data_IF_809114407886
#
_entry.id   IF_809114407886
#
_cell.length_a   1.000
_cell.length_b   1.000
_cell.length_c   1.000
_cell.angle_alpha   90.00
_cell.angle_beta   90.00
_cell.angle_gamma   90.00
#
_symmetry.space_group_name_H-M   'P 1'
#
loop_
_entity.id
_entity.type
_entity.pdbx_description
1 polymer ?
#
# COMPACT_ATOMS: atom_id res chain seq x y z
N UNK A 1 -20.05 -10.22 -13.26
CA UNK A 1 -19.26 -9.69 -12.67
C UNK A 1 -18.43 -8.50 -12.64
N UNK A 2 -18.66 -7.42 -12.13
CA UNK A 2 -17.84 -6.31 -12.39
C UNK A 2 -16.37 -6.66 -12.66
N UNK A 3 -15.31 -5.84 -13.64
CA UNK A 3 -14.22 -6.15 -14.26
C UNK A 3 -14.33 -6.54 -15.87
N UNK A 4 -12.71 -5.97 -16.20
CA UNK A 4 -13.02 -6.68 -17.70
C UNK A 4 -12.20 -7.69 -18.07
N UNK A 5 -13.06 -8.53 -18.40
CA UNK A 5 -12.98 -9.99 -18.67
C UNK A 5 -13.02 -10.50 -20.49
N UNK A 6 -13.39 -9.57 -21.46
CA UNK A 6 -13.04 -9.36 -22.59
C UNK A 6 -12.27 -8.11 -23.20
N UNK A 7 -11.91 -8.27 -24.69
CA UNK A 7 -11.45 -6.82 -25.13
C UNK A 7 -12.96 -6.23 -25.53
N UNK A 8 -13.91 -7.16 -25.92
CA UNK A 8 -15.25 -6.50 -26.58
C UNK A 8 -15.94 -5.58 -24.76
N UNK A 9 -15.44 -5.80 -23.75
CA UNK A 9 -15.54 -4.97 -22.93
C UNK A 9 -14.75 -3.89 -22.70
N UNK A 10 -13.98 -4.26 -22.66
CA UNK A 10 -12.95 -2.84 -22.55
C UNK A 10 -13.40 -1.73 -23.73
N UNK A 11 -13.76 -2.21 -24.72
CA UNK A 11 -14.50 -1.47 -25.77
C UNK A 11 -15.40 -0.68 -25.70
N UNK A 12 -16.24 -1.18 -24.86
CA UNK A 12 -17.65 -0.87 -24.45
C UNK A 12 -17.39 -0.22 -23.60
N UNK A 13 -16.15 -0.28 -22.94
CA UNK A 13 -16.03 1.21 -21.50
C UNK A 13 -15.82 1.98 -22.23
N UNK A 14 -14.36 1.98 -22.87
CA UNK A 14 -13.85 2.99 -24.00
C UNK A 14 -15.54 4.04 -24.58
N UNK A 15 -15.85 3.43 -24.87
CA UNK A 15 -17.24 4.07 -25.82
C UNK A 15 -18.10 4.45 -24.91
N UNK A 16 -18.00 4.01 -24.04
CA UNK A 16 -19.37 4.41 -22.57
C UNK A 16 -18.44 5.81 -22.02
N UNK A 17 -17.54 5.92 -22.26
CA UNK A 17 -16.58 7.40 -21.64
C UNK A 17 -15.73 7.03 -20.38
N UNK A 18 -16.23 5.73 -19.64
CA UNK A 18 -15.32 4.75 -18.59
C UNK A 18 -14.04 5.09 -18.69
N UNK A 19 -13.55 6.27 -18.71
CA UNK A 19 -11.72 6.28 -18.45
C UNK A 19 -11.66 7.17 -17.63
N UNK A 20 -10.50 7.40 -17.45
CA UNK A 20 -9.94 8.73 -16.91
C UNK A 20 -8.50 9.00 -17.24
N UNK A 21 -7.98 10.31 -17.90
CA UNK A 21 -6.53 10.25 -18.10
C UNK A 21 -5.89 11.17 -17.41
N UNK A 22 -4.44 11.35 -16.23
CA UNK A 22 -4.13 11.92 -15.31
C UNK A 22 -2.80 11.94 -16.31
N UNK A 23 -2.83 13.72 -16.39
CA UNK A 23 -1.22 13.80 -16.47
C UNK A 23 -0.54 14.37 -15.33
N UNK A 24 0.51 14.06 -15.16
CA UNK A 24 1.47 14.34 -13.67
C UNK A 24 2.78 15.17 -14.24
N UNK A 25 3.38 15.79 -13.22
CA UNK A 25 4.77 16.29 -13.40
C UNK A 25 5.16 16.52 -11.97
N UNK A 26 6.06 15.73 -11.41
CA UNK A 26 6.91 15.71 -10.45
C UNK A 26 8.47 15.83 -10.22
N UNK A 27 8.25 16.86 -9.08
CA UNK A 27 10.46 17.04 -8.76
C UNK A 27 10.77 15.88 -8.32
N UNK A 28 11.83 15.44 -7.99
CA UNK A 28 12.82 14.84 -7.28
C UNK A 28 12.91 15.56 -5.72
N UNK A 29 12.98 15.03 -4.74
CA UNK A 29 12.89 15.65 -3.51
C UNK A 29 13.92 16.88 -3.72
N UNK A 30 13.43 17.92 -3.19
CA UNK A 30 13.99 19.46 -2.77
C UNK A 30 15.37 19.44 -2.33
N UNK A 31 16.00 18.96 -1.28
CA UNK A 31 16.73 18.86 -0.51
C UNK A 31 18.40 18.22 -0.87
N UNK A 32 18.36 17.18 -1.78
CA UNK A 32 19.11 16.16 -1.63
C UNK A 32 19.06 15.51 -3.15
N UNK A 33 20.39 15.81 -3.63
CA UNK A 33 20.37 14.52 -5.32
C UNK A 33 20.76 13.42 -3.94
N UNK A 34 20.48 11.97 -5.25
CA UNK A 34 20.52 10.84 -5.02
C UNK A 34 22.21 10.28 -6.00
N UNK A 35 22.78 9.64 -5.68
CA UNK A 35 23.48 8.71 -5.63
C UNK A 35 23.40 7.16 -6.58
N UNK A 36 23.72 6.70 -7.88
CA UNK A 36 23.55 5.64 -8.71
C UNK A 36 23.23 4.79 -7.66
N UNK A 37 22.13 3.68 -7.75
CA UNK A 37 21.29 2.28 -7.18
C UNK A 37 20.34 3.16 -5.74
N UNK A 38 20.48 4.15 -6.24
CA UNK A 38 19.86 4.74 -4.43
C UNK A 38 18.35 5.18 -4.77
N UNK A 39 17.26 4.33 -4.05
CA UNK A 39 15.66 4.53 -4.33
C UNK A 39 15.58 5.81 -3.48
N UNK A 40 14.49 6.06 -4.01
CA UNK A 40 14.00 7.12 -3.29
C UNK A 40 12.08 7.67 -3.83
N UNK A 41 11.41 8.14 -2.60
CA UNK A 41 10.36 8.63 -2.76
C UNK A 41 10.02 10.32 -3.49
N UNK A 42 8.87 9.91 -4.53
CA UNK A 42 8.67 11.54 -5.24
C UNK A 42 8.11 12.17 -4.31
N UNK A 43 7.34 11.35 -2.90
CA UNK A 43 6.51 12.23 -2.19
C UNK A 43 6.23 13.45 -1.75
N UNK A 44 7.90 13.61 -1.52
CA UNK A 44 8.01 15.23 -1.17
C UNK A 44 8.42 16.13 -2.31
N UNK A 45 8.68 15.75 -3.48
CA UNK A 45 8.84 16.64 -4.42
C UNK A 45 7.80 17.35 -5.51
N UNK A 46 7.87 18.51 -5.36
CA UNK A 46 7.11 19.21 -5.56
C UNK A 46 5.95 19.21 -7.36
N UNK A 47 4.81 19.30 -7.85
CA UNK A 47 4.49 19.69 -8.76
C UNK A 47 3.33 18.98 -8.81
N UNK A 48 2.64 18.44 -9.67
CA UNK A 48 0.99 17.82 -9.57
C UNK A 48 0.98 16.10 -9.75
N UNK A 49 0.74 15.73 -8.72
CA UNK A 49 -0.33 15.70 -7.82
C UNK A 49 1.20 16.37 -6.60
N UNK A 50 0.61 17.77 -5.84
CA UNK A 50 1.36 18.48 -4.46
C UNK A 50 2.60 17.66 -3.85
N UNK A 51 2.93 17.90 -3.26
CA UNK A 51 3.69 17.70 -2.35
C UNK A 51 3.05 17.28 -1.10
N UNK A 52 3.52 15.72 -0.71
CA UNK A 52 2.99 15.58 0.31
C UNK A 52 3.13 15.96 2.08
N UNK A 53 2.64 15.81 2.96
CA UNK A 53 2.58 16.68 4.02
C UNK A 53 2.21 15.18 5.42
N UNK A 54 1.62 14.21 4.79
CA UNK A 54 1.46 13.21 5.52
C UNK A 54 2.18 12.16 6.45
N UNK A 55 3.23 11.84 5.61
CA UNK A 55 4.38 10.80 5.82
C UNK A 55 4.86 11.53 6.76
N UNK A 56 4.64 12.34 7.50
CA UNK A 56 5.95 12.58 8.75
C UNK A 56 4.92 12.98 9.59
N UNK A 57 3.61 13.16 10.30
CA UNK A 57 2.41 13.31 10.95
C UNK A 57 1.99 12.17 11.38
N UNK A 58 1.31 12.31 12.31
CA UNK A 58 0.59 11.15 13.21
C UNK A 58 1.37 10.94 14.22
N UNK A 59 0.80 9.70 15.28
CA UNK A 59 1.34 9.59 16.43
C UNK A 59 2.85 8.14 15.84
N UNK A 60 3.37 8.74 16.75
CA UNK A 60 4.71 7.28 16.70
C UNK A 60 4.09 5.96 17.12
N UNK A 61 4.65 5.01 16.31
CA UNK A 61 4.53 3.32 16.10
C UNK A 61 3.08 3.07 16.46
N UNK A 62 2.36 3.86 15.59
CA UNK A 62 0.81 3.79 15.03
C UNK A 62 0.68 3.48 13.97
N UNK A 63 -0.35 2.18 12.92
CA UNK A 63 -0.04 2.47 12.02
C UNK A 63 -1.45 3.55 11.38
N UNK A 64 -1.44 4.16 10.51
CA UNK A 64 -2.32 5.18 9.90
C UNK A 64 -2.43 4.97 8.52
N UNK A 65 -3.81 4.67 7.93
CA UNK A 65 -4.26 4.48 6.79
C UNK A 65 -3.49 5.83 5.59
N UNK A 66 -3.40 5.15 4.38
CA UNK A 66 -3.24 6.31 3.32
C UNK A 66 -4.53 5.88 2.29
N UNK A 67 -5.23 7.01 2.06
CA UNK A 67 -6.20 7.23 0.97
C UNK A 67 -5.85 8.22 -0.43
N UNK A 68 -6.43 8.27 -1.70
CA UNK A 68 -6.44 9.50 -2.18
C UNK A 68 -6.87 10.55 -1.70
N UNK A 69 -8.20 10.52 -0.58
CA UNK A 69 -8.76 11.26 0.13
C UNK A 69 -7.97 11.54 1.34
N UNK A 70 -7.47 11.39 1.62
CA UNK A 70 -6.58 11.51 3.10
C UNK A 70 -6.25 12.86 2.87
N UNK A 71 -6.26 13.92 4.15
CA UNK A 71 -5.94 15.12 4.61
C UNK A 71 -4.34 15.34 4.07
N UNK A 72 -4.29 16.09 3.34
CA UNK A 72 -2.73 16.47 2.81
C UNK A 72 -1.94 15.22 2.10
N UNK A 73 -2.86 14.18 1.57
CA UNK A 73 -1.93 13.37 0.32
C UNK A 73 -1.63 13.72 -0.94
N UNK A 74 -0.74 13.85 -0.99
CA UNK A 74 0.11 13.77 -2.57
C UNK A 74 -0.45 12.66 -3.39
N UNK A 75 -1.36 12.22 -3.73
CA UNK A 75 -1.47 11.22 -4.38
C UNK A 75 -2.04 11.35 -5.81
N UNK A 76 -1.94 10.41 -6.62
CA UNK A 76 -2.09 10.78 -8.14
C UNK A 76 -3.52 10.64 -7.98
N UNK A 77 -4.16 11.79 -8.93
CA UNK A 77 -5.76 11.22 -9.20
C UNK A 77 -6.11 10.05 -10.45
N UNK A 78 -6.57 9.69 -9.47
CA UNK A 78 -7.58 7.99 -10.58
C UNK A 78 -9.16 8.83 -10.90
N UNK A 79 -9.83 9.57 -10.64
CA UNK A 79 -11.06 9.49 -10.82
C UNK A 79 -11.95 9.21 -9.73
N UNK A 80 -11.78 9.00 -8.46
CA UNK A 80 -12.18 8.98 -7.07
C UNK A 80 -12.98 6.83 -7.52
N UNK A 81 -13.79 6.75 -6.69
CA UNK A 81 -14.38 5.99 -6.63
C UNK A 81 -15.34 5.06 -7.62
N UNK A 82 -15.53 3.98 -8.05
CA UNK A 82 -15.88 2.94 -8.81
C UNK A 82 -16.70 2.35 -8.51
N UNK A 83 -16.50 1.43 -7.34
CA UNK A 83 -17.37 0.17 -6.75
C UNK A 83 -18.91 1.04 -6.02
N UNK A 84 -19.80 -0.23 -6.06
CA UNK A 84 -19.62 -1.51 -6.24
C UNK A 84 -20.24 -2.18 -7.84
N UNK A 85 -20.45 -1.01 -8.50
CA UNK A 85 -20.47 -1.05 -10.33
C UNK A 85 -19.49 -1.41 -11.12
N UNK A 86 -18.58 -0.87 -11.07
CA UNK A 86 -17.16 -1.33 -11.75
C UNK A 86 -15.85 -1.51 -10.88
N UNK A 87 -15.17 -2.39 -11.60
CA UNK A 87 -13.54 -1.75 -11.20
C UNK A 87 -12.67 -1.54 -12.13
N UNK A 88 -11.46 -0.36 -11.40
CA UNK A 88 -10.57 0.10 -11.87
C UNK A 88 -9.63 -0.39 -12.57
N UNK A 89 -9.12 0.01 -13.52
CA UNK A 89 -7.87 -0.81 -14.05
C UNK A 89 -6.73 0.33 -14.92
N UNK A 90 -5.53 0.12 -14.47
CA UNK A 90 -4.33 1.23 -15.39
C UNK A 90 -4.34 0.32 -16.24
N UNK A 91 -4.56 1.41 -17.55
CA UNK A 91 -4.79 0.63 -19.15
C UNK A 91 -3.37 1.15 -19.77
N UNK A 92 -3.20 1.78 -18.91
CA UNK A 92 -1.81 3.08 -19.94
C UNK A 92 -0.65 3.76 -19.73
N UNK A 93 0.46 4.30 -19.81
CA UNK A 93 1.48 5.58 -19.33
C UNK A 93 2.05 5.44 -19.71
N UNK A 94 2.39 6.67 -19.67
CA UNK A 94 4.03 7.56 -20.12
C UNK A 94 4.98 8.18 -19.23
N UNK A 95 5.50 8.15 -18.94
CA UNK A 95 6.61 8.85 -18.36
C UNK A 95 8.33 9.00 -18.90
N UNK A 96 8.45 10.72 -18.84
CA UNK A 96 9.74 11.10 -19.30
C UNK A 96 10.23 12.22 -18.49
N UNK A 97 11.89 12.29 -18.35
CA UNK A 97 12.77 13.05 -17.69
C UNK A 97 13.46 14.25 -18.84
N UNK A 98 13.64 15.17 -18.62
CA UNK A 98 14.51 15.72 -19.66
C UNK A 98 15.75 16.40 -18.35
N UNK A 99 15.89 16.32 -17.31
CA UNK A 99 16.47 16.62 -16.39
C UNK A 99 17.78 15.81 -16.27
N UNK A 100 19.04 16.70 -16.18
CA UNK A 100 20.54 16.71 -17.08
C UNK A 100 20.43 15.48 -15.87
N UNK A 101 21.80 14.41 -16.29
CA UNK A 101 22.53 13.50 -15.35
C UNK A 101 21.49 12.40 -14.77
N UNK A 102 19.88 12.82 -14.79
CA UNK A 102 19.11 11.76 -14.60
C UNK A 102 18.65 10.18 -15.07
N UNK A 103 19.16 10.45 -16.32
CA UNK A 103 18.49 8.85 -16.88
C UNK A 103 20.52 8.51 -17.18
N UNK A 104 20.35 6.71 -17.25
CA UNK A 104 19.35 5.91 -16.62
C UNK A 104 18.41 5.99 -15.76
N UNK A 105 17.47 5.38 -15.39
CA UNK A 105 16.79 5.28 -14.15
C UNK A 105 15.26 4.58 -14.48
N UNK A 106 14.47 4.10 -13.08
CA UNK A 106 13.26 3.40 -13.19
C UNK A 106 12.62 4.14 -12.53
N UNK A 107 10.87 4.68 -12.70
CA UNK A 107 10.08 5.04 -11.97
C UNK A 107 9.33 3.78 -11.72
N UNK A 108 8.47 3.36 -10.61
CA UNK A 108 7.73 2.48 -10.43
C UNK A 108 6.92 3.49 -9.26
N UNK A 109 5.23 2.90 -10.41
CA UNK A 109 4.21 3.30 -9.84
C UNK A 109 3.87 2.24 -8.27
N UNK A 110 3.31 2.96 -7.35
CA UNK A 110 3.22 2.02 -5.95
C UNK A 110 1.64 2.75 -5.77
N UNK A 111 1.04 1.55 -5.07
CA UNK A 111 0.19 2.06 -3.88
C UNK A 111 0.17 2.40 -2.60
N UNK A 112 0.08 2.91 -2.04
CA UNK A 112 0.63 3.13 -0.94
C UNK A 112 -0.59 3.12 0.53
N UNK A 113 -0.77 2.06 1.18
CA UNK A 113 -1.81 1.50 1.68
C UNK A 113 -1.96 2.43 3.00
N UNK A 114 -0.90 1.90 3.92
CA UNK A 114 -0.89 2.79 4.93
C UNK A 114 0.35 3.29 5.38
N UNK A 115 0.89 3.95 6.67
CA UNK A 115 2.45 3.81 7.38
C UNK A 115 2.30 3.84 8.80
N UNK A 116 3.59 3.84 9.13
CA UNK A 116 3.83 4.01 10.65
C UNK A 116 4.95 5.14 10.61
N UNK A 117 4.70 5.45 11.33
CA UNK A 117 5.75 6.82 11.74
C UNK A 117 6.85 6.42 12.90
N UNK A 118 8.24 6.55 12.67
CA UNK A 118 9.30 6.17 13.35
C UNK A 118 10.38 7.34 14.09
N UNK A 119 9.73 8.20 15.38
CA UNK A 119 10.61 9.07 15.82
C UNK A 119 11.33 8.33 16.69
N UNK A 120 11.37 7.49 17.17
CA UNK A 120 11.78 6.75 18.19
C UNK A 120 13.51 6.19 18.06
N UNK A 121 13.92 6.99 16.44
CA UNK A 121 14.93 5.97 15.42
C UNK A 121 16.51 5.98 16.73
N UNK A 122 16.40 6.25 18.02
CA UNK A 122 17.12 6.14 19.00
C UNK A 122 17.29 4.96 19.83
N UNK A 123 16.36 4.10 19.53
CA UNK A 123 15.39 3.03 20.43
C UNK A 123 16.11 1.79 19.67
N UNK A 124 17.13 0.83 20.19
CA UNK A 124 17.28 -0.22 19.41
C UNK A 124 16.89 -1.82 19.83
N UNK A 125 15.72 -1.77 20.19
CA UNK A 125 15.13 -2.71 20.70
C UNK A 125 13.82 -3.08 20.00
N UNK A 126 13.64 -3.88 19.49
CA UNK A 126 12.16 -4.31 18.94
C UNK A 126 11.05 -3.75 19.45
N UNK A 127 10.31 -2.35 18.73
CA UNK A 127 9.33 -1.30 19.12
C UNK A 127 8.06 -1.96 18.60
N UNK A 128 6.80 -1.99 19.78
CA UNK A 128 5.46 -2.59 18.81
C UNK A 128 5.08 -1.65 18.27
N UNK A 129 4.49 -1.93 17.17
CA UNK A 129 3.07 -1.18 16.32
C UNK A 129 1.84 -1.47 17.22
N UNK A 130 1.06 0.14 17.25
CA UNK A 130 -0.23 -0.10 17.73
C UNK A 130 -0.98 -0.07 16.18
N UNK A 131 -1.69 -0.95 16.08
CA UNK A 131 -2.57 -1.69 15.14
C UNK A 131 -4.03 -1.49 15.27
N UNK A 132 -4.36 -0.23 15.18
CA UNK A 132 -5.60 -0.14 15.62
C UNK A 132 -6.60 -0.63 14.45
N UNK A 133 -8.05 -1.16 14.46
CA UNK A 133 -8.74 -1.89 13.47
C UNK A 133 -9.79 -0.21 12.83
N UNK A 134 -8.98 0.50 12.30
CA UNK A 134 -9.46 1.84 12.62
C UNK A 134 -10.95 1.91 10.99
N UNK A 135 -10.79 0.69 10.20
CA UNK A 135 -11.60 0.62 9.37
C UNK A 135 -13.39 -0.20 10.08
N UNK A 136 -14.34 0.43 9.57
CA UNK A 136 -15.33 -0.03 10.04
C UNK A 136 -16.60 0.04 8.96
N UNK A 137 -17.42 -1.11 9.19
CA UNK A 137 -18.17 -0.62 8.12
C UNK A 137 -19.47 -1.85 8.82
N UNK A 138 -21.47 -1.27 8.54
CA UNK A 138 -22.36 -2.12 9.69
C UNK A 138 -22.88 -3.75 8.64
N UNK A 139 -23.18 -4.38 8.97
CA UNK A 139 -24.13 -5.23 8.18
C UNK A 139 -24.92 -5.92 8.88
N UNK A 140 -25.96 -7.00 8.35
CA UNK A 140 -26.97 -7.92 9.04
C UNK A 140 -26.55 -8.94 8.18
N UNK A 141 -27.06 -9.88 9.09
CA UNK A 141 -26.73 -11.72 8.84
C UNK A 141 -28.55 -12.25 8.66
N UNK A 142 -28.15 -13.04 8.01
CA UNK A 142 -28.90 -13.88 7.88
C UNK A 142 -29.35 -15.49 7.93
N UNK A 143 -29.67 -15.96 9.28
CA UNK A 143 -29.20 -17.11 9.55
C UNK A 143 -29.68 -18.13 8.79
N UNK A 144 -30.03 -18.17 7.99
CA UNK A 144 -30.84 -19.15 7.27
C UNK A 144 -29.89 -19.89 5.50
N UNK A 145 -29.13 -18.95 5.65
CA UNK A 145 -27.67 -19.06 4.74
C UNK A 145 -26.56 -18.24 4.87
N UNK A 146 -26.16 -18.08 6.32
CA UNK A 146 -25.15 -17.67 6.82
C UNK A 146 -24.34 -16.42 6.20
N UNK A 147 -24.65 -15.93 5.28
CA UNK A 147 -24.90 -14.52 4.34
C UNK A 147 -25.36 -13.35 5.31
N UNK A 148 -23.81 -12.17 5.33
CA UNK A 148 -23.76 -11.29 5.91
C UNK A 148 -23.76 -10.31 4.71
N UNK A 149 -24.83 -8.98 4.21
CA UNK A 149 -24.98 -8.14 4.08
C UNK A 149 -24.89 -7.27 4.49
N UNK A 150 -23.74 -5.94 3.61
CA UNK A 150 -23.46 -4.90 4.18
C UNK A 150 -24.73 -4.05 4.34
N UNK A 151 -24.56 -3.09 5.90
CA UNK A 151 -25.70 -2.04 5.54
C UNK A 151 -25.21 -0.85 5.05
N UNK A 152 -23.87 -0.36 5.08
CA UNK A 152 -22.91 0.89 5.27
C UNK A 152 -21.61 0.00 4.52
N UNK A 153 -21.53 1.15 3.87
CA UNK A 153 -20.27 1.41 2.56
C UNK A 153 -19.38 2.29 2.85
N UNK A 154 -19.04 2.97 4.33
CA UNK A 154 -18.56 3.88 4.31
C UNK A 154 -16.66 3.79 4.11
N UNK A 155 -16.66 2.73 4.68
CA UNK A 155 -14.80 1.97 4.87
C UNK A 155 -14.54 1.36 3.68
N UNK A 156 -15.69 1.49 2.62
CA UNK A 156 -15.30 0.78 1.18
C UNK A 156 -14.98 -1.07 1.08
N UNK A 157 -16.23 -1.90 1.80
CA UNK A 157 -15.89 -2.71 2.33
C UNK A 157 -16.04 -3.78 1.28
N UNK A 158 -16.39 -3.28 -0.01
CA UNK A 158 -16.00 -4.16 -1.42
C UNK A 158 -14.77 -4.30 -1.89
N UNK A 159 -13.58 -3.78 -1.20
CA UNK A 159 -12.62 -3.96 -1.12
C UNK A 159 -11.83 -4.88 0.05
N UNK A 160 -12.96 -5.40 0.76
CA UNK A 160 -12.03 -6.85 1.70
C UNK A 160 -12.01 -8.10 0.65
N UNK A 161 -11.43 -8.74 0.91
CA UNK A 161 -10.92 -9.82 0.28
C UNK A 161 -11.00 -10.81 1.32
N UNK A 162 -10.92 -12.25 0.50
CA UNK A 162 -11.43 -13.70 1.36
C UNK A 162 -9.80 -14.00 2.27
N UNK A 163 -9.95 -14.02 3.19
CA UNK A 163 -9.09 -13.95 4.13
C UNK A 163 -8.37 -13.09 5.05
N UNK A 164 -8.90 -12.01 4.86
CA UNK A 164 -9.05 -11.13 6.10
C UNK A 164 -9.55 -11.12 7.30
N UNK A 165 -8.79 -10.54 7.90
CA UNK A 165 -8.93 -11.00 9.73
C UNK A 165 -9.54 -9.61 10.01
N UNK A 166 -10.46 -10.15 10.91
CA UNK A 166 -12.04 -8.70 11.06
C UNK A 166 -12.10 -8.76 12.62
N UNK A 167 -12.88 -8.08 13.58
CA UNK A 167 -13.24 -8.21 14.70
C UNK A 167 -14.40 -7.56 14.74
N UNK A 168 -15.84 -8.31 15.31
CA UNK A 168 -16.88 -8.10 15.46
C UNK A 168 -17.08 -6.90 16.76
N UNK A 169 -18.40 -5.95 16.69
CA UNK A 169 -19.20 -5.53 17.77
C UNK A 169 -20.60 -5.60 17.34
N UNK A 170 -21.43 -5.00 18.49
CA UNK A 170 -23.36 -4.80 18.54
C UNK A 170 -23.25 -4.18 19.08
N UNK A 171 -24.36 -3.28 19.45
CA UNK A 171 -25.29 -2.61 19.94
C UNK A 171 -26.45 -3.44 20.88
N UNK A 172 -26.22 -4.78 20.28
CA UNK A 172 -27.37 -5.92 20.99
C UNK A 172 -26.83 -7.28 21.41
N UNK A 173 -27.30 -7.61 20.35
CA UNK A 173 -26.42 -9.37 20.31
C UNK A 173 -26.06 -9.59 19.64
N UNK A 174 -24.97 -10.01 19.19
CA UNK A 174 -24.33 -10.43 17.92
C UNK A 174 -25.48 -11.55 17.27
N UNK A 175 -24.79 -11.86 15.90
CA UNK A 175 -25.66 -13.22 15.47
C UNK A 175 -25.26 -14.63 16.24
N UNK A 176 -25.71 -15.16 16.46
CA UNK A 176 -25.35 -16.54 17.17
C UNK A 176 -24.44 -17.05 16.42
N UNK A 177 -23.34 -18.01 17.16
CA UNK A 177 -22.22 -18.57 16.59
C UNK A 177 -20.93 -17.34 16.31
N UNK A 178 -21.32 -16.44 16.57
CA UNK A 178 -20.18 -15.10 16.31
C UNK A 178 -20.11 -14.30 18.25
N UNK A 179 -19.10 -14.03 18.14
CA UNK A 179 -18.83 -13.11 19.83
C UNK A 179 -17.84 -12.03 19.46
N UNK A 180 -17.67 -10.97 20.22
CA UNK A 180 -16.93 -9.95 20.68
C UNK A 180 -15.82 -10.32 20.34
N UNK A 181 -14.74 -9.49 20.52
CA UNK A 181 -13.11 -9.48 20.66
C UNK A 181 -12.16 -10.64 20.11
N UNK A 182 -13.20 -11.17 19.46
CA UNK A 182 -13.05 -12.61 18.29
C UNK A 182 -12.43 -12.53 17.10
N UNK A 183 -11.11 -12.65 16.63
CA UNK A 183 -10.61 -12.92 15.23
C UNK A 183 -11.18 -13.62 14.72
N UNK A 184 -12.33 -13.21 13.40
CA UNK A 184 -12.88 -13.54 12.33
C UNK A 184 -12.28 -13.95 11.00
N UNK A 185 -12.46 -14.30 9.92
CA UNK A 185 -11.57 -14.14 8.67
C UNK A 185 -13.15 -14.22 7.65
N UNK A 186 -13.01 -13.34 6.90
CA UNK A 186 -14.14 -12.50 6.09
C UNK A 186 -13.98 -13.87 4.74
N UNK A 187 -15.01 -14.40 4.64
CA UNK A 187 -14.79 -15.47 2.80
C UNK A 187 -15.69 -14.45 2.11
N UNK A 188 -15.27 -13.81 1.00
CA UNK A 188 -16.09 -12.66 -0.14
C UNK A 188 -16.99 -13.60 -0.70
N UNK A 189 -18.15 -13.16 -0.74
CA UNK A 189 -19.03 -13.85 -1.97
C UNK A 189 -19.44 -13.22 -3.16
N UNK A 190 -19.98 -11.47 -2.55
CA UNK A 190 -19.66 -10.69 -3.41
C UNK A 190 -18.89 -9.07 -3.30
N UNK A 191 -19.18 -8.23 -3.62
CA UNK A 191 -19.28 -6.93 -3.26
C UNK A 191 -19.74 -6.17 -1.90
N UNK A 192 -20.92 -6.87 -1.90
CA UNK A 192 -22.27 -6.07 -0.92
C UNK A 192 -22.39 -7.41 0.17
N UNK A 193 -21.86 -8.81 -0.19
CA UNK A 193 -21.86 -9.50 0.51
C UNK A 193 -20.82 -10.74 0.84
N UNK A 194 -20.84 -11.19 2.14
CA UNK A 194 -20.05 -11.81 2.73
C UNK A 194 -20.01 -13.13 3.89
N UNK A 195 -19.50 -14.09 3.84
CA UNK A 195 -19.63 -14.79 5.42
C UNK A 195 -18.25 -14.92 6.18
N UNK A 196 -18.31 -15.32 7.66
CA UNK A 196 -17.12 -15.24 8.47
C UNK A 196 -16.74 -16.96 8.99
N UNK A 197 -15.42 -16.80 8.47
CA UNK A 197 -14.86 -18.23 9.22
C UNK A 197 -13.80 -18.44 10.30
N UNK A 198 -14.47 -19.25 11.09
CA UNK A 198 -13.04 -19.32 12.53
C UNK A 198 -11.75 -19.11 12.48
N UNK A 199 -11.22 -19.77 11.24
CA UNK A 199 -9.71 -19.75 10.83
C UNK A 199 -9.19 -19.45 9.48
N UNK A 200 -8.40 -18.16 9.18
CA UNK A 200 -7.67 -18.16 7.78
C UNK A 200 -7.54 -19.12 7.18
N UNK A 201 -7.44 -20.82 7.28
CA UNK A 201 -7.81 -22.13 6.73
C UNK A 201 -9.13 -22.04 6.03
N UNK A 202 -9.92 -21.98 7.16
CA UNK A 202 -11.29 -21.85 6.69
C UNK A 202 -12.11 -20.83 5.91
N UNK A 203 -11.83 -19.60 5.99
CA UNK A 203 -11.68 -19.01 4.75
C UNK A 203 -11.09 -19.64 3.13
N UNK A 204 -9.98 -19.69 3.35
CA UNK A 204 -9.55 -20.27 2.14
C UNK A 204 -10.73 -21.44 1.57
N UNK A 205 -11.14 -22.14 2.09
CA UNK A 205 -11.83 -23.56 2.04
C UNK A 205 -13.11 -23.22 1.92
N UNK A 206 -13.23 -21.85 2.07
CA UNK A 206 -15.20 -21.50 1.96
C UNK A 206 -16.04 -22.33 2.87
N UNK A 207 -15.32 -22.61 4.48
CA UNK A 207 -16.03 -23.46 5.47
C UNK A 207 -16.30 -22.02 6.22
N UNK A 208 -17.69 -21.59 5.67
CA UNK A 208 -18.38 -20.77 7.07
C UNK A 208 -18.48 -21.27 8.19
N UNK A 209 -19.12 -19.95 9.06
CA UNK A 209 -19.43 -20.52 10.62
C UNK A 209 -20.49 -20.53 10.22
N UNK A 210 -21.45 -21.36 10.93
CA UNK A 210 -23.07 -21.70 10.99
C UNK A 210 -23.79 -20.62 12.10
N UNK A 211 -24.54 -19.44 11.49
CA UNK A 211 -25.49 -18.81 12.26
C UNK A 211 -26.47 -19.05 12.57
N UNK A 212 -27.18 -19.50 13.74
CA UNK A 212 -28.52 -20.14 14.07
C UNK A 212 -29.39 -18.84 14.16
N UNK A 213 -28.93 -17.44 14.78
CA UNK A 213 -29.92 -16.56 14.38
C UNK A 213 -28.82 -15.28 14.40
N UNK A 214 -30.04 -14.07 13.70
CA UNK A 214 -29.32 -13.05 12.92
C UNK A 214 -28.89 -11.81 13.98
N UNK A 215 -29.42 -12.31 15.25
CA UNK A 215 -29.26 -11.09 16.19
C UNK A 215 -30.15 -9.95 16.24
N UNK A 216 -29.56 -8.97 17.40
CA UNK A 216 -30.17 -8.14 17.34
C UNK A 216 -29.36 -6.36 17.49
N UNK A 217 -29.83 -5.13 16.91
CA UNK A 217 -29.18 -4.39 17.19
C UNK A 217 -28.19 -3.84 15.77
N UNK A 218 -27.50 -3.06 15.52
CA UNK A 218 -26.24 -2.49 14.56
C UNK A 218 -25.03 -3.84 15.05
N UNK A 219 -24.85 -4.58 14.16
CA UNK A 219 -23.53 -5.47 14.00
C UNK A 219 -22.45 -4.13 13.08
N UNK A 220 -21.24 -4.44 13.64
CA UNK A 220 -20.02 -3.66 13.10
C UNK A 220 -19.37 -4.62 12.79
N UNK A 221 -18.46 -4.41 11.67
CA UNK A 221 -17.06 -5.18 11.36
C UNK A 221 -16.21 -4.42 11.35
N UNK A 222 -14.66 -4.66 11.87
CA UNK A 222 -13.66 -3.51 11.90
C UNK A 222 -12.76 -4.58 11.71
N UNK A 223 -11.94 -3.18 10.61
CA UNK A 223 -10.29 -4.08 9.71
C UNK A 223 -9.17 -3.44 9.99
N UNK A 224 -8.21 -3.87 9.78
CA UNK A 224 -7.05 -2.98 9.77
C UNK A 224 -6.90 -2.36 8.22
N UNK A 225 -6.65 -2.48 7.25
CA UNK A 225 -6.06 -2.45 6.13
C UNK A 225 -7.27 -2.25 5.18
N UNK A 226 -7.11 -0.34 4.04
CA UNK A 226 -8.40 -0.12 3.44
C UNK A 226 -8.50 -0.60 1.83
N UNK A 227 -7.52 -1.36 2.14
CA UNK A 227 -7.07 -2.06 0.70
C UNK A 227 -5.77 -3.22 0.88
N UNK A 228 -5.92 -4.22 -0.32
CA UNK A 228 -5.18 -5.21 -0.14
C UNK A 228 -5.41 -6.02 0.81
N UNK A 229 -7.05 -6.26 1.61
CA UNK A 229 -6.97 -6.44 2.88
C UNK A 229 -6.21 -7.40 3.91
N UNK A 230 -6.29 -8.56 2.43
CA UNK A 230 -5.49 -9.85 3.54
C UNK A 230 -4.07 -9.88 3.49
N UNK A 231 -3.10 -8.63 2.91
CA UNK A 231 -1.83 -8.53 2.86
C UNK A 231 -1.09 -9.18 2.11
N UNK A 232 -2.03 -9.70 0.88
CA UNK A 232 -1.45 -10.47 -0.42
C UNK A 232 -0.43 -9.25 -1.28
N UNK A 233 0.87 -9.38 -1.60
CA UNK A 233 0.88 -8.55 -2.38
C UNK A 233 1.64 -7.80 -1.74
N UNK A 234 1.84 -6.98 -0.44
CA UNK A 234 1.90 -5.82 0.13
C UNK A 234 3.37 -5.92 0.42
N UNK A 235 4.16 -5.29 0.20
CA UNK A 235 5.39 -5.13 0.94
C UNK A 235 5.86 -3.95 1.15
N UNK A 236 6.97 -3.87 2.42
CA UNK A 236 6.97 -2.65 2.95
C UNK A 236 8.35 -2.22 2.61
N UNK A 237 8.40 -0.46 2.56
CA UNK A 237 9.74 0.07 2.09
C UNK A 237 9.71 0.99 3.55
N UNK A 238 10.87 1.67 3.58
CA UNK A 238 11.83 2.52 5.22
C UNK A 238 12.01 3.29 4.22
N UNK A 239 11.35 4.74 4.40
CA UNK A 239 11.97 5.83 4.13
C UNK A 239 12.64 6.86 4.95
N UNK A 240 13.52 7.80 4.67
CA UNK A 240 13.50 9.23 5.90
C UNK A 240 12.22 10.01 4.75
N UNK A 241 11.27 10.38 5.51
CA UNK A 241 10.49 11.10 5.67
C UNK A 241 10.16 12.59 5.70
N UNK A 242 11.30 12.98 6.42
CA UNK A 242 11.53 14.47 6.91
C UNK A 242 12.33 14.80 5.79
N UNK A 243 12.42 16.41 5.78
CA UNK A 243 14.17 17.26 4.97
C UNK A 243 14.87 16.85 5.55
N UNK A 244 14.88 16.87 6.50
CA UNK A 244 16.27 16.86 7.56
C UNK A 244 17.32 15.27 7.52
N UNK A 245 18.48 15.12 7.12
CA UNK A 245 18.77 13.83 7.47
C UNK A 245 18.42 12.99 8.56
N UNK A 246 18.49 11.49 7.95
CA UNK A 246 18.95 10.76 9.95
C UNK A 246 19.99 10.84 10.40
N UNK A 247 20.26 10.73 11.79
CA UNK A 247 22.21 10.85 12.19
C UNK A 247 22.80 10.26 11.86
N UNK A 248 23.90 10.29 11.91
CA UNK A 248 25.65 9.51 11.51
C UNK A 248 25.38 7.72 12.27
N UNK A 249 24.33 6.71 11.62
CA UNK A 249 24.65 5.47 11.88
C UNK A 249 24.20 4.29 10.60
N UNK A 250 25.05 3.21 10.70
CA UNK A 250 24.40 2.55 9.91
C UNK A 250 23.48 0.80 10.65
N UNK A 251 22.11 1.05 10.94
CA UNK A 251 21.97 0.06 11.73
C UNK A 251 21.35 -1.31 10.64
N UNK A 252 21.25 -2.24 11.20
CA UNK A 252 20.29 -3.75 10.58
C UNK A 252 18.85 -3.05 10.72
N UNK A 253 18.17 -2.98 10.01
CA UNK A 253 16.87 -2.77 10.25
C UNK A 253 16.02 -4.10 9.95
N UNK A 254 14.98 -4.64 11.03
CA UNK A 254 14.36 -5.64 10.93
C UNK A 254 12.56 -5.02 11.13
N UNK A 255 11.62 -5.71 10.80
CA UNK A 255 10.42 -5.89 10.80
C UNK A 255 10.00 -6.82 11.44
N UNK A 256 9.07 -6.94 12.24
CA UNK A 256 8.62 -8.06 12.76
C UNK A 256 6.90 -7.43 12.06
N UNK A 257 6.08 -8.89 11.76
CA UNK A 257 4.86 -9.03 10.72
C UNK A 257 4.03 -10.05 10.77
N UNK A 258 3.07 -9.71 10.70
CA UNK A 258 1.75 -11.08 10.35
C UNK A 258 1.70 -11.07 8.47
N UNK A 259 1.90 -12.29 8.28
CA UNK A 259 1.77 -12.43 6.52
C UNK A 259 0.90 -12.52 5.88
N UNK A 260 0.33 -12.57 5.09
CA UNK A 260 -1.21 -13.11 4.09
C UNK A 260 -1.83 -14.42 4.22
N UNK A 261 -0.85 -15.28 5.24
CA UNK A 261 -1.58 -16.40 5.20
C UNK A 261 -1.84 -16.24 6.98
N UNK A 262 -1.97 -15.09 7.61
CA UNK A 262 -2.97 -14.72 8.48
C UNK A 262 -1.92 -15.33 9.70
N UNK A 263 -0.19 -15.56 9.14
CA UNK A 263 0.73 -16.44 10.28
C UNK A 263 1.46 -15.31 10.57
N UNK A 264 1.55 -14.88 12.17
CA UNK A 264 2.14 -14.20 12.85
C UNK A 264 4.13 -14.51 13.17
N UNK A 265 4.51 -13.66 14.15
CA UNK A 265 5.24 -13.59 14.70
C UNK A 265 6.77 -14.39 13.07
N UNK A 266 6.24 -13.71 12.19
CA UNK A 266 6.81 -13.35 10.59
C UNK A 266 7.77 -12.73 10.96
N UNK A 267 9.14 -12.21 10.62
CA UNK A 267 10.32 -11.73 10.48
C UNK A 267 10.59 -11.07 9.13
N UNK A 268 11.80 -10.00 8.59
CA UNK A 268 12.50 -10.05 7.73
C UNK A 268 13.89 -10.69 8.02
N UNK A 269 14.34 -11.30 6.80
CA UNK A 269 14.96 -12.50 6.63
C UNK A 269 16.51 -12.45 7.30
N UNK A 270 17.38 -13.58 7.94
CA UNK A 270 18.19 -13.59 8.58
C UNK A 270 19.68 -11.96 7.99
N UNK A 271 19.41 -12.38 6.52
CA UNK A 271 20.29 -10.87 6.06
C UNK A 271 19.23 -9.76 6.01
N UNK A 272 19.53 -8.92 7.38
CA UNK A 272 18.87 -7.56 6.98
C UNK A 272 19.00 -6.23 6.27
N UNK A 273 18.57 -5.64 6.09
CA UNK A 273 18.82 -4.32 4.90
C UNK A 273 19.79 -3.75 6.31
N UNK A 274 20.70 -2.79 5.27
CA UNK A 274 21.35 -2.11 6.58
C UNK A 274 20.96 -0.76 6.22
N UNK A 275 20.70 0.38 7.20
CA UNK A 275 20.29 1.73 7.17
C UNK A 275 21.62 2.59 6.36
N UNK A 276 21.60 3.17 5.67
CA UNK A 276 22.28 4.28 5.31
C UNK A 276 22.52 5.39 6.20
N UNK A 277 23.46 5.79 6.73
CA UNK A 277 24.10 7.12 7.77
C UNK A 277 23.81 8.15 6.85
N UNK A 278 23.12 9.10 7.36
CA UNK A 278 22.70 10.64 7.23
C UNK A 278 22.00 10.31 5.96
N UNK A 279 21.20 9.16 6.12
CA UNK A 279 19.72 9.34 4.67
C UNK A 279 19.27 10.20 4.43
N UNK A 280 19.50 10.62 3.32
CA UNK A 280 18.69 12.02 3.00
C UNK A 280 17.45 11.71 2.62
N UNK A 281 16.54 13.19 2.76
CA UNK A 281 15.14 13.13 2.48
C UNK A 281 14.56 12.37 1.08
N UNK A 282 13.51 11.77 1.86
CA UNK A 282 12.76 10.73 0.51
C UNK A 282 13.74 9.61 0.64
N UNK A 283 14.90 9.21 0.58
CA UNK A 283 15.78 7.61 0.65
C UNK A 283 15.10 6.68 1.17
N UNK A 284 14.95 5.90 0.44
CA UNK A 284 14.74 4.58 1.15
C UNK A 284 15.81 3.60 1.49
N UNK A 285 15.96 4.09 3.12
CA UNK A 285 17.40 4.28 3.83
C UNK A 285 17.94 3.22 3.46
N UNK A 286 18.01 1.98 3.01
CA UNK A 286 18.68 0.57 2.79
C UNK A 286 18.76 0.54 1.29
N UNK A 287 19.10 1.43 0.22
CA UNK A 287 19.04 1.39 -1.02
C UNK A 287 20.53 1.91 -1.69
N UNK A 288 21.02 1.69 -2.34
CA UNK A 288 22.30 2.33 -2.94
C UNK A 288 23.29 1.53 -3.85
N UNK A 289 24.45 1.48 -4.47
CA UNK A 289 25.01 0.67 -5.03
C UNK A 289 25.98 0.02 -4.42
N UNK A 290 26.84 0.46 -3.68
CA UNK A 290 27.55 -0.51 -2.68
C UNK A 290 27.10 -0.40 -1.29
N UNK A 291 27.77 -1.60 -0.41
CA UNK A 291 27.53 -1.40 1.01
C UNK A 291 26.88 -3.06 0.96
N UNK A 292 27.54 -3.54 2.31
CA UNK A 292 27.21 -4.54 3.07
C UNK A 292 25.58 -4.39 2.96
N UNK A 293 24.93 -5.26 2.98
CA UNK A 293 22.66 -4.76 2.91
C UNK A 293 22.21 -3.71 2.37
N UNK A 294 22.64 -3.25 1.52
CA UNK A 294 22.35 -2.82 0.21
C UNK A 294 21.28 -4.08 -0.54
N UNK A 295 19.74 -3.15 -0.58
CA UNK A 295 18.92 -4.20 -1.10
C UNK A 295 17.98 -3.30 -2.10
N UNK A 296 17.21 -4.11 -3.24
CA UNK A 296 16.11 -3.07 -3.54
C UNK A 296 14.71 -2.49 -3.06
N UNK A 297 14.32 -1.74 -3.42
CA UNK A 297 13.24 -0.72 -2.43
C UNK A 297 12.70 -1.08 -1.42
N UNK A 298 12.38 -2.52 -1.81
CA UNK A 298 10.93 -3.30 -1.05
C UNK A 298 12.22 -4.10 0.19
N UNK A 299 11.60 -3.78 1.43
CA UNK A 299 12.13 -4.52 2.50
C UNK A 299 11.64 -6.75 2.43
N UNK A 300 12.86 -7.45 2.01
CA UNK A 300 12.34 -8.57 2.04
C UNK A 300 11.78 -8.97 2.87
N UNK A 301 11.00 -10.09 2.94
CA UNK A 301 10.54 -10.96 3.35
C UNK A 301 11.17 -12.34 3.67
N UNK A 302 10.38 -13.00 4.78
CA UNK A 302 10.83 -14.04 5.27
C UNK A 302 10.32 -15.31 3.97
N UNK A 303 11.39 -16.31 3.85
CA UNK A 303 10.86 -17.52 2.63
C UNK A 303 9.71 -17.91 2.91
N UNK A 304 9.21 -17.84 1.64
CA UNK A 304 7.79 -18.41 1.68
C UNK A 304 6.41 -17.39 1.89
N UNK A 305 6.64 -16.42 2.39
CA UNK A 305 5.66 -15.10 2.17
C UNK A 305 5.48 -14.37 0.96
N UNK A 306 4.09 -14.01 1.05
CA UNK A 306 3.71 -13.64 -0.19
C UNK A 306 3.31 -11.95 0.18
N UNK A 307 3.46 -11.38 1.10
CA UNK A 307 3.13 -9.70 1.84
C UNK A 307 2.59 -9.78 3.17
N UNK A 308 2.37 -8.71 3.28
CA UNK A 308 2.40 -8.28 4.96
C UNK A 308 0.50 -8.14 5.10
N UNK A 309 0.16 -8.21 5.98
CA UNK A 309 -1.13 -7.97 6.56
C UNK A 309 -1.10 -7.12 7.73
N UNK A 310 -0.24 -7.18 8.48
CA UNK A 310 0.14 -6.25 9.56
C UNK A 310 1.30 -5.92 10.28
N UNK A 311 2.22 -5.13 10.17
CA UNK A 311 3.24 -4.67 10.83
C UNK A 311 3.27 -4.61 11.89
N UNK A 312 3.80 -5.50 13.22
CA UNK A 312 3.62 -5.83 14.46
C UNK A 312 4.86 -5.14 15.24
N UNK A 313 6.08 -4.73 15.05
CA UNK A 313 7.51 -4.77 15.46
C UNK A 313 8.10 -4.02 14.51
N UNK A 314 8.86 -3.21 14.87
CA UNK A 314 9.81 -2.24 13.68
C UNK A 314 11.42 -2.34 14.82
N UNK A 315 12.36 -2.65 14.32
CA UNK A 315 13.94 -2.64 15.20
C UNK A 315 14.29 -2.17 14.49
N UNK A 316 15.87 -0.60 14.86
CA UNK A 316 17.02 -0.92 14.47
C UNK A 316 17.79 -1.21 15.84
N UNK A 317 19.11 -2.11 14.82
CA UNK A 317 20.45 -2.91 15.78
C UNK A 317 21.01 -2.12 16.62
N UNK A 318 21.44 -0.79 16.23
CA UNK A 318 21.77 0.75 16.45
C UNK A 318 20.79 1.83 16.40
N UNK A 319 21.38 2.37 17.26
CA UNK A 319 20.62 3.93 17.01
C UNK A 319 20.93 4.84 16.22
N UNK A 320 20.04 5.57 15.77
CA UNK A 320 20.40 6.58 14.23
C UNK A 320 20.95 7.70 14.73
N UNK A 321 21.08 8.26 16.25
CA UNK A 321 20.89 9.23 17.11
C UNK A 321 20.17 10.47 17.30
N UNK A 322 19.34 10.78 15.49
CA UNK A 322 18.57 11.42 15.37
C UNK A 322 17.54 11.25 13.61
N UNK A 323 16.85 12.13 13.52
CA UNK A 323 15.70 12.29 13.01
C UNK A 323 14.64 11.29 12.89
N UNK A 324 13.68 10.95 11.99
CA UNK A 324 12.70 10.16 12.03
C UNK A 324 12.52 9.50 10.73
N UNK A 325 12.04 8.26 10.39
CA UNK A 325 11.82 7.82 9.77
C UNK A 325 10.43 7.01 9.39
N UNK A 326 9.63 6.73 7.74
CA UNK A 326 8.60 5.85 7.74
C UNK A 326 8.61 4.81 7.14
N UNK A 327 7.77 3.42 7.63
CA UNK A 327 7.74 2.30 6.95
C UNK A 327 6.52 2.34 6.54
N UNK A 328 6.70 2.70 5.09
CA UNK A 328 4.85 1.96 4.32
C UNK A 328 4.64 1.26 4.02
N UNK A 329 3.50 0.63 3.62
CA UNK A 329 3.10 -0.71 2.95
C UNK A 329 2.38 -0.03 1.54
N UNK A 330 3.04 -1.20 1.01
CA UNK A 330 3.09 -0.47 -0.73
C UNK A 330 2.65 -1.56 -1.44
N UNK A 331 2.15 -1.45 -3.07
CA UNK A 331 1.84 -2.29 -4.17
C UNK A 331 2.29 -2.02 -4.96
N UNK A 332 3.59 -2.01 -5.73
CA UNK A 332 3.55 -1.88 -7.03
C UNK A 332 2.92 -2.39 -8.00
N UNK A 333 2.31 -0.91 -8.86
CA UNK A 333 1.37 -1.45 -10.14
C UNK A 333 2.37 -1.75 -11.31
N UNK A 334 3.37 -0.66 -11.58
CA UNK A 334 3.72 -0.88 -12.53
C UNK A 334 5.55 0.06 -12.73
N UNK A 335 6.49 -0.11 -13.51
CA UNK A 335 7.30 -0.21 -13.77
C UNK A 335 7.71 0.87 -14.70
N UNK A 336 8.05 1.99 -15.12
CA UNK A 336 9.09 2.51 -16.24
C UNK A 336 10.03 2.53 -16.35
N UNK A 337 11.14 2.07 -17.28
CA UNK A 337 12.51 2.17 -17.33
C UNK A 337 12.53 3.35 -18.35
N UNK A 338 13.74 4.96 -17.46
CA UNK A 338 13.34 5.80 -18.50
C UNK A 338 15.59 5.56 -19.05
N UNK A 339 15.49 5.29 -20.38
CA UNK A 339 16.98 4.90 -21.03
C UNK A 339 17.13 6.14 -21.23
N UNK A 340 16.58 6.95 -22.05
CA UNK A 340 17.14 8.01 -22.96
C UNK A 340 17.13 9.60 -22.50
N UNK A 341 17.87 10.70 -22.63
CA UNK A 341 17.13 11.96 -21.74
C UNK A 341 15.79 12.60 -22.95
N UNK A 342 15.07 12.86 -22.30
CA UNK A 342 13.63 13.50 -23.14
C UNK A 342 12.60 12.52 -24.26
N UNK A 343 13.71 11.12 -23.83
CA UNK A 343 12.37 10.22 -24.63
C UNK A 343 11.60 9.90 -23.65
N UNK A 344 10.68 9.76 -24.03
CA UNK A 344 9.37 9.14 -23.19
C UNK A 344 9.17 7.57 -22.98
N UNK A 345 9.22 6.63 -22.11
CA UNK A 345 8.82 5.52 -21.95
C UNK A 345 6.80 5.06 -21.48
N UNK A 346 6.52 4.55 -22.80
CA UNK A 346 5.35 3.74 -22.80
C UNK A 346 4.95 2.87 -22.25
N UNK A 347 4.13 2.11 -21.72
CA UNK A 347 3.37 1.71 -21.41
C UNK A 347 2.27 0.97 -21.65
N UNK A 348 1.88 -0.25 -22.08
CA UNK A 348 0.78 -0.74 -22.41
C UNK A 348 0.42 -1.67 -21.63
N UNK A 349 -0.57 -1.38 -20.15
CA UNK A 349 -1.35 -2.92 -19.66
C UNK A 349 -2.03 -3.19 -19.44
N UNK A 350 -2.54 -3.05 -21.14
CA UNK A 350 -3.36 -4.56 -21.53
C UNK A 350 -2.80 -5.72 -22.32
N UNK A 351 -1.28 -5.72 -22.85
CA UNK A 351 -0.78 -6.34 -23.40
C UNK A 351 0.33 -7.00 -22.99
N UNK A 352 1.00 -5.73 -22.26
CA UNK A 352 2.23 -5.41 -21.41
C UNK A 352 2.25 -6.34 -20.07
N UNK A 353 4.14 -6.17 -19.46
CA UNK A 353 3.83 -6.89 -18.00
C UNK A 353 4.01 -5.37 -16.97
N UNK A 354 3.55 -5.35 -16.00
CA UNK A 354 1.85 -6.43 -15.37
C UNK A 354 0.88 -6.09 -16.48
N UNK A 355 -0.21 -7.38 -16.65
CA UNK A 355 -0.97 -6.86 -17.34
C UNK A 355 -2.42 -6.10 -16.51
N UNK A 356 -2.86 -5.69 -16.72
CA UNK A 356 -4.29 -4.89 -16.16
C UNK A 356 -4.04 -4.81 -14.68
N UNK A 357 -3.14 -4.22 -14.04
CA UNK A 357 -2.98 -4.01 -12.78
C UNK A 357 -4.35 -3.12 -11.91
N UNK A 358 -5.45 -4.36 -11.18
CA UNK A 358 -6.26 -2.92 -10.40
C UNK A 358 -5.96 -2.21 -9.14
N UNK A 359 -6.90 -0.84 -9.74
CA UNK A 359 -6.70 0.26 -8.87
C UNK A 359 -7.87 0.38 -8.14
N UNK A 360 -7.62 0.00 -6.70
CA UNK A 360 -8.97 -0.48 -5.92
C UNK A 360 -9.86 1.44 -6.03
N UNK A 361 -10.51 1.16 -5.00
CA UNK A 361 -10.91 2.04 -4.05
C UNK A 361 -10.48 2.67 -2.80
N UNK A 362 -9.82 4.14 -3.27
CA UNK A 362 -9.57 4.76 -2.29
C UNK A 362 -7.82 4.60 -2.63
N UNK A 363 -7.66 4.44 -3.33
CA UNK A 363 -6.19 3.81 -4.00
C UNK A 363 -4.99 5.30 -4.05
N UNK A 364 -4.28 5.10 -3.14
CA UNK A 364 -3.47 6.35 -2.87
C UNK A 364 -2.01 6.03 -3.77
N UNK A 365 -1.82 6.75 -4.95
CA UNK A 365 -1.14 6.55 -6.56
C UNK A 365 0.25 7.36 -5.96
N UNK A 366 1.23 6.82 -5.69
CA UNK A 366 2.76 7.79 -5.50
C UNK A 366 3.56 7.19 -6.64
N UNK A 367 4.63 7.81 -6.92
CA UNK A 367 5.86 7.31 -7.76
C UNK A 367 7.33 7.25 -6.98
N UNK A 368 7.61 6.03 -7.11
CA UNK A 368 9.18 5.83 -6.50
C UNK A 368 10.17 5.87 -8.13
N UNK A 369 11.76 6.55 -7.59
CA UNK A 369 12.63 6.28 -8.30
C UNK A 369 13.54 5.87 -8.18
N UNK A 370 13.91 4.52 -9.06
CA UNK A 370 15.39 4.65 -8.47
C UNK A 370 16.27 4.78 -9.67
N UNK A 371 17.33 5.50 -9.19
CA UNK A 371 18.81 6.41 -9.95
C UNK A 371 19.41 5.43 -10.53
N UNK A 372 19.77 5.13 -11.67
CA UNK A 372 20.74 4.63 -12.25
C UNK A 372 22.08 5.23 -12.50
N UNK A 373 22.31 6.67 -12.19
CA UNK A 373 23.08 7.48 -12.02
C UNK A 373 22.74 8.78 -10.99
N UNK A 374 23.65 9.49 -10.93
CA UNK A 374 23.04 10.51 -10.16
C UNK A 374 22.39 11.51 -10.45
N UNK A 375 20.89 11.64 -9.12
CA UNK A 375 19.59 12.35 -9.45
C UNK A 375 19.67 13.84 -8.72
N UNK A 376 20.19 15.01 -9.53
CA UNK A 376 19.88 15.96 -8.99
C UNK A 376 18.98 16.88 -8.19
N UNK A 377 18.42 17.63 -7.35
CA UNK A 377 17.57 17.89 -6.55
C UNK A 377 16.78 19.07 -7.42
N UNK A 378 15.33 18.35 -7.08
CA UNK A 378 14.13 19.04 -7.86
C UNK A 378 14.73 18.50 -8.95
N UNK A 379 15.15 18.00 -10.24
CA UNK A 379 15.22 16.89 -11.29
C UNK A 379 13.45 16.85 -11.32
N UNK A 380 13.01 17.20 -13.06
CA UNK A 380 11.64 17.22 -13.30
C UNK A 380 11.38 15.58 -13.91
N UNK A 381 10.19 14.79 -13.78
CA UNK A 381 9.16 14.07 -14.20
C UNK A 381 8.04 14.32 -14.73
N UNK A 382 7.78 13.82 -15.73
CA UNK A 382 6.22 13.80 -16.30
C UNK A 382 5.61 13.18 -17.23
N UNK A 383 4.35 12.73 -17.07
CA UNK A 383 3.77 11.90 -17.87
C UNK A 383 2.20 11.68 -17.70
N UNK A 384 1.69 10.28 -18.04
CA UNK A 384 0.10 10.26 -17.66
C UNK A 384 0.01 9.15 -17.48
N UNK A 385 -0.72 8.70 -16.80
CA UNK A 385 -1.34 7.72 -16.63
C UNK A 385 -3.07 7.64 -17.21
N UNK A 386 -3.74 6.76 -17.83
CA UNK A 386 -4.35 6.06 -18.58
C UNK A 386 -5.42 5.00 -17.60
N UNK A 387 -6.29 5.68 -16.86
CA UNK A 387 -7.40 4.25 -16.13
C UNK A 387 -8.88 4.21 -16.51
N UNK A 388 -9.32 2.82 -16.62
CA UNK A 388 -10.44 2.09 -17.73
C UNK A 388 -11.34 1.42 -16.13
N UNK A 389 -12.31 1.38 -16.77
CA UNK A 389 -13.21 0.71 -15.11
C UNK A 389 -14.64 -0.06 -16.03
N UNK A 390 -14.72 -0.73 -15.19
CA UNK A 390 -15.90 -1.66 -16.10
C UNK A 390 -16.39 -2.69 -14.89
#
# INVERSE_FOLDING_TARGET
MPGIASNDQLIAALASGQTVRTNWGKLFNPTAAAVANEWHTLFRGAGNPPADALFNTGTNLAFQVVRDSTTSAGAIQHGGNVQPTFYKYLLSGSAVTAAATVVPGTLALVDVVGFVRVTSVTTTTAQSVTNTLGQSDTFTADAGTDLCTWTSTASIPSNLLTGTRVRLTTSGTLPAGLATATDYYLVRMSDSTFELASSYANAIAGTQINITDAGTGTHTVTWLLPRYTNGAGLNAIIFNSNATALGASTPNLSLGYTNSAQATSRATPTVLPVGKTAASNSHIIYTGATGAGKYNYTVPLQAGDAGIAQIDTIQNATSYVSGEYSVALVRELAQFPLSTLGLAAEQNFMFGLPSLPRVYDGAALYWLWGSGVATPANSGFSGYLNFVFN
#
